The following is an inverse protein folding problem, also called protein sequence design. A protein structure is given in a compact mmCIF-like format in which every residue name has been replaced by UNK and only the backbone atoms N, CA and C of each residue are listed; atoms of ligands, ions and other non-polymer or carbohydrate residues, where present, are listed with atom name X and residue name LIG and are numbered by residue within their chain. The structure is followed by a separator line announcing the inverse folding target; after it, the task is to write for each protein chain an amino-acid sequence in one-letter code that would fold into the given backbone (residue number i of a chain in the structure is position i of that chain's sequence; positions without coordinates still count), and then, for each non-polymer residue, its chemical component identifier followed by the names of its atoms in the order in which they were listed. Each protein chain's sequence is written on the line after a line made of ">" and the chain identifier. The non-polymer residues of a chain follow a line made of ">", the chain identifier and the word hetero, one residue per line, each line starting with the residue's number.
data_IF_368686763077
#
_entry.id   IF_368686763077
#
_cell.length_a   1.000
_cell.length_b   1.000
_cell.length_c   1.000
_cell.angle_alpha   90.00
_cell.angle_beta   90.00
_cell.angle_gamma   90.00
#
_symmetry.space_group_name_H-M   'P 1'
#
loop_
_entity.id
_entity.type
_entity.pdbx_description
1 polymer ?
#
# COMPACT_ATOMS: atom_id res chain seq x y z
N UNK A 1 10.84 -0.32 3.64
CA UNK A 1 11.07 0.08 2.85
C UNK A 1 12.34 0.98 3.84
N UNK A 2 13.59 0.42 4.04
CA UNK A 2 14.61 0.84 4.42
C UNK A 2 15.46 2.28 3.78
N UNK A 3 15.45 2.17 2.37
CA UNK A 3 15.94 3.40 1.87
C UNK A 3 15.61 4.50 1.46
N UNK A 4 14.51 4.57 2.20
CA UNK A 4 13.31 5.83 1.66
C UNK A 4 13.54 6.52 3.62
N UNK A 5 13.86 5.60 4.70
CA UNK A 5 14.24 6.01 5.71
C UNK A 5 15.30 6.67 5.81
N UNK A 6 16.73 5.85 5.33
CA UNK A 6 17.93 6.62 5.01
C UNK A 6 17.58 8.14 4.24
N UNK A 7 17.12 8.45 3.46
CA UNK A 7 17.42 9.50 2.64
C UNK A 7 16.08 10.60 3.90
N UNK A 8 15.67 10.25 4.22
CA UNK A 8 14.76 10.99 5.30
C UNK A 8 16.02 11.32 6.37
N UNK A 9 16.26 10.60 7.02
CA UNK A 9 17.80 10.58 8.11
C UNK A 9 19.24 11.03 7.80
N UNK A 10 19.11 11.52 5.89
CA UNK A 10 20.48 11.73 5.65
C UNK A 10 20.58 13.10 5.14
N UNK A 11 19.50 13.05 4.57
CA UNK A 11 19.23 14.53 3.82
C UNK A 11 18.41 15.74 4.10
N UNK A 12 18.80 16.78 4.13
CA UNK A 12 17.99 17.94 4.60
C UNK A 12 16.88 17.78 4.06
N UNK A 13 15.86 18.64 4.10
CA UNK A 13 14.66 18.70 3.56
C UNK A 13 13.40 18.50 3.92
N UNK A 14 12.00 18.28 3.44
CA UNK A 14 11.11 18.30 4.00
C UNK A 14 11.08 16.92 4.13
N UNK A 15 10.48 16.83 5.60
CA UNK A 15 10.66 15.39 6.35
C UNK A 15 9.59 14.47 5.62
N UNK A 16 10.04 12.95 5.35
CA UNK A 16 8.79 12.64 4.41
C UNK A 16 8.26 11.56 5.96
N UNK A 17 8.57 11.29 6.88
CA UNK A 17 8.06 10.95 8.30
C UNK A 17 7.45 11.57 8.91
N UNK A 18 6.17 11.50 9.56
CA UNK A 18 6.00 12.34 10.89
C UNK A 18 6.81 12.66 11.64
N UNK A 19 6.73 13.80 12.31
CA UNK A 19 7.73 14.46 13.65
C UNK A 19 7.44 13.60 14.57
N UNK A 20 5.82 13.38 15.18
CA UNK A 20 5.16 13.03 15.98
C UNK A 20 5.59 11.06 16.02
N UNK A 21 5.89 10.77 17.06
CA UNK A 21 6.51 9.25 17.10
C UNK A 21 5.16 8.44 16.48
N UNK A 22 3.78 8.55 17.66
CA UNK A 22 2.77 7.98 17.10
C UNK A 22 2.12 7.52 15.54
N UNK A 23 2.32 9.16 14.99
CA UNK A 23 2.04 8.95 13.50
C UNK A 23 3.23 8.36 13.03
N UNK A 24 4.40 8.14 13.36
CA UNK A 24 5.44 8.07 12.62
C UNK A 24 5.44 6.23 12.90
N UNK A 25 4.88 5.89 13.92
CA UNK A 25 4.96 4.50 13.64
C UNK A 25 3.44 3.82 13.07
N UNK A 26 2.30 5.04 13.15
CA UNK A 26 1.14 4.18 11.80
C UNK A 26 1.92 4.25 10.72
N UNK A 27 2.55 5.44 10.15
CA UNK A 27 3.35 5.29 8.70
C UNK A 27 4.01 4.22 8.30
N UNK A 28 4.97 3.54 9.17
CA UNK A 28 5.74 2.76 9.36
C UNK A 28 4.64 1.43 9.18
N UNK A 29 3.51 1.35 10.15
CA UNK A 29 2.65 0.01 10.03
C UNK A 29 2.33 0.20 8.26
N UNK A 30 1.48 0.96 8.06
CA UNK A 30 1.22 1.28 6.90
C UNK A 30 1.83 0.73 5.26
N UNK A 31 3.17 0.93 5.53
CA UNK A 31 4.40 1.09 4.54
C UNK A 31 4.82 -0.60 4.95
N UNK A 32 4.64 -1.25 5.77
CA UNK A 32 4.63 -2.49 5.89
C UNK A 32 3.94 -3.49 5.62
N UNK A 33 2.67 -3.61 6.08
CA UNK A 33 1.47 -3.88 5.35
C UNK A 33 1.16 -3.87 4.00
N UNK A 34 1.33 -2.64 3.18
CA UNK A 34 1.38 -2.55 2.02
C UNK A 34 2.86 -3.61 1.30
N UNK A 35 4.18 -3.20 1.90
CA UNK A 35 4.87 -4.06 1.45
C UNK A 35 4.98 -5.60 1.28
N UNK A 36 4.50 -6.19 2.33
CA UNK A 36 3.63 -7.64 2.99
C UNK A 36 2.72 -8.14 1.83
N UNK A 37 2.30 -7.31 0.97
CA UNK A 37 1.07 -7.66 -0.13
C UNK A 37 1.66 -7.52 -1.58
N UNK A 38 3.29 -7.33 -1.46
CA UNK A 38 3.88 -7.64 -2.83
C UNK A 38 3.59 -8.82 -3.58
N UNK A 39 4.10 -9.84 -2.53
CA UNK A 39 3.87 -11.27 -3.12
C UNK A 39 2.95 -11.51 -3.73
N UNK A 40 1.82 -11.28 -2.95
CA UNK A 40 0.26 -11.64 -3.39
C UNK A 40 -0.29 -11.35 -5.03
N UNK A 41 0.68 -9.31 -4.80
CA UNK A 41 0.32 -9.11 -6.03
C UNK A 41 1.52 -9.38 -7.49
N UNK A 42 2.32 -10.03 -7.00
CA UNK A 42 3.00 -10.95 -8.15
C UNK A 42 2.70 -11.97 -8.51
N UNK A 43 1.94 -12.78 -7.69
CA UNK A 43 1.27 -14.05 -7.78
C UNK A 43 0.28 -13.67 -8.42
N UNK A 44 -0.96 -12.67 -8.31
CA UNK A 44 -1.83 -12.59 -9.40
C UNK A 44 -1.51 -12.14 -10.67
N UNK A 45 -0.47 -11.32 -10.70
CA UNK A 45 0.31 -10.71 -11.89
C UNK A 45 1.09 -12.08 -12.99
N UNK A 46 1.52 -12.57 -12.33
CA UNK A 46 2.56 -13.45 -13.12
C UNK A 46 2.73 -15.26 -12.98
N UNK A 47 1.54 -15.69 -11.96
CA UNK A 47 1.30 -17.10 -12.05
C UNK A 47 -0.54 -17.16 -12.46
N UNK A 48 -0.36 -18.49 -12.64
CA UNK A 48 -2.25 -18.80 -13.34
C UNK A 48 -2.65 -20.10 -12.13
N UNK A 49 -3.60 -20.58 -12.36
CA UNK A 49 -4.48 -21.53 -11.69
C UNK A 49 -4.44 -20.47 -9.59
N UNK A 50 -4.57 -21.76 -9.25
CA UNK A 50 -4.56 -21.68 -7.92
C UNK A 50 -3.78 -20.81 -7.13
N UNK A 51 -2.69 -20.40 -7.48
CA UNK A 51 -1.93 -19.48 -7.07
C UNK A 51 -2.27 -17.61 -6.93
N UNK A 52 -2.88 -17.71 -8.79
CA UNK A 52 -3.30 -16.80 -8.98
C UNK A 52 -4.46 -16.17 -8.09
N UNK A 53 -5.46 -17.53 -8.00
CA UNK A 53 -6.76 -17.09 -7.46
C UNK A 53 -6.42 -16.41 -5.67
N UNK A 54 -5.44 -17.54 -4.86
CA UNK A 54 -5.14 -16.98 -3.71
C UNK A 54 -4.32 -15.69 -3.55
N UNK A 55 -3.56 -15.14 -4.42
CA UNK A 55 -3.10 -14.08 -4.88
C UNK A 55 -4.49 -13.14 -5.16
N UNK A 56 -5.44 -13.15 -5.70
CA UNK A 56 -6.74 -12.19 -5.68
C UNK A 56 -7.17 -12.24 -4.65
N UNK A 57 -7.82 -13.10 -3.62
CA UNK A 57 -8.02 -13.27 -2.81
C UNK A 57 -7.32 -12.04 -1.71
N UNK A 58 -6.14 -12.23 -1.53
CA UNK A 58 -4.99 -11.55 -0.76
C UNK A 58 -5.28 -10.12 -1.32
N UNK A 59 -5.06 -9.75 -2.25
CA UNK A 59 -5.26 -8.39 -2.89
C UNK A 59 -6.56 -7.85 -2.37
N UNK A 60 -7.59 -8.46 -2.83
CA UNK A 60 -9.11 -8.30 -2.64
C UNK A 60 -9.17 -7.95 -1.01
N UNK A 61 -8.89 -8.60 0.08
CA UNK A 61 -8.71 -8.25 1.35
C UNK A 61 -8.01 -7.15 1.97
N UNK A 62 -6.82 -7.21 0.88
CA UNK A 62 -6.20 -5.58 1.59
C UNK A 62 -6.62 -4.16 0.87
N UNK A 63 -7.46 -4.50 -0.68
CA UNK A 63 -8.11 -3.39 -0.71
C UNK A 63 -9.39 -3.08 -0.34
N UNK A 64 -10.31 -4.13 0.80
CA UNK A 64 -11.12 -3.76 1.39
C UNK A 64 -10.77 -2.95 3.08
N UNK A 65 -9.60 -3.37 3.34
CA UNK A 65 -8.66 -2.82 4.32
C UNK A 65 -8.23 -1.31 4.46
N UNK A 66 -7.61 -1.15 3.13
CA UNK A 66 -7.16 0.42 2.45
C UNK A 66 -8.72 0.75 2.42
N UNK A 67 -9.59 0.29 1.75
CA UNK A 67 -11.01 1.33 1.89
C UNK A 67 -11.41 1.83 3.01
N UNK A 68 -11.39 1.16 3.79
CA UNK A 68 -12.19 1.24 5.26
C UNK A 68 -10.69 1.95 5.94
N UNK A 69 -9.75 2.48 5.48
CA UNK A 69 -8.71 3.52 6.54
C UNK A 69 -8.69 4.64 5.79
N UNK A 70 -8.59 4.52 4.44
CA UNK A 70 -8.54 5.96 3.49
C UNK A 70 -10.46 6.32 3.71
N UNK A 71 -11.15 5.51 3.42
CA UNK A 71 -13.07 6.25 3.20
C UNK A 71 -12.68 7.89 3.04
N UNK A 72 -12.56 8.89 3.52
CA UNK A 72 -12.65 10.13 3.26
C UNK A 72 -11.60 11.10 3.44
N UNK A 73 -10.38 10.34 3.92
CA UNK A 73 -9.07 10.73 3.92
C UNK A 73 -8.17 10.81 2.69
N UNK A 74 -7.51 11.86 2.72
CA UNK A 74 -6.73 12.20 1.39
C UNK A 74 -5.51 11.82 1.60
N UNK A 75 -4.82 10.92 2.66
CA UNK A 75 -3.63 10.79 3.14
C UNK A 75 -4.12 10.03 4.37
N UNK A 76 -2.69 8.91 4.41
CA UNK A 76 -3.46 8.05 5.32
C UNK A 76 -2.86 8.52 6.54
N UNK A 77 -1.99 9.17 6.77
CA UNK A 77 -1.49 9.88 8.00
C UNK A 77 -0.98 11.47 7.90
N UNK A 78 -1.54 11.94 9.00
CA UNK A 78 -0.96 13.35 9.04
C UNK A 78 -1.56 14.26 8.49
N UNK A 79 -2.43 14.11 7.45
CA UNK A 79 -3.44 15.39 6.06
C UNK A 79 -2.07 15.62 5.14
N UNK A 80 -1.05 14.80 5.56
CA UNK A 80 -0.21 14.93 4.10
C UNK A 80 0.46 13.85 3.85
N UNK A 81 1.32 14.14 2.39
CA UNK A 81 1.76 12.92 1.54
C UNK A 81 2.80 12.77 2.38
N UNK A 82 3.10 11.28 2.23
CA UNK A 82 4.42 11.14 3.52
C UNK A 82 4.47 9.30 3.24
N UNK A 83 5.22 8.60 4.14
CA UNK A 83 5.66 7.67 3.60
C UNK A 83 5.07 6.32 3.34
N UNK A 84 3.88 6.93 3.74
CA UNK A 84 3.04 5.45 3.76
C UNK A 84 1.88 5.70 2.50
N UNK A 85 1.88 6.88 2.00
CA UNK A 85 1.02 7.33 0.36
C UNK A 85 1.75 6.86 -0.49
N UNK A 86 3.57 6.93 -0.42
CA UNK A 86 4.57 6.50 -1.24
C UNK A 86 4.57 5.10 -1.39
N UNK A 87 4.52 4.26 -0.41
CA UNK A 87 3.88 2.50 -0.62
C UNK A 87 2.80 2.45 -1.15
N UNK A 88 1.94 2.96 -0.63
CA UNK A 88 0.28 2.69 -1.17
C UNK A 88 0.36 3.30 -2.67
N UNK A 89 1.00 4.49 -3.25
CA UNK A 89 1.25 4.93 -4.53
C UNK A 89 1.75 3.62 -5.22
N UNK A 90 2.80 3.06 -4.92
CA UNK A 90 3.34 1.74 -5.77
C UNK A 90 2.53 0.60 -5.91
N UNK A 91 1.67 0.43 -4.61
CA UNK A 91 0.87 -0.65 -4.69
C UNK A 91 -0.28 0.08 -5.62
N UNK A 92 -0.62 0.91 -5.61
CA UNK A 92 -2.12 1.61 -6.69
C UNK A 92 -1.36 1.19 -8.31
N UNK A 93 -0.35 1.70 -8.37
CA UNK A 93 0.46 1.48 -10.33
C UNK A 93 0.13 -0.04 -10.31
N UNK A 94 0.75 -1.10 -9.39
CA UNK A 94 -0.02 -2.28 -10.23
C UNK A 94 -1.17 -3.06 -10.26
N UNK A 95 -1.91 -2.39 -9.27
CA UNK A 95 -3.85 -2.69 -9.41
C UNK A 95 -3.84 -1.92 -9.93
N UNK A 96 -3.07 -0.70 -11.21
CA UNK A 96 -4.10 -0.42 -12.14
C UNK A 96 -4.25 -1.84 -13.29
N UNK A 97 -2.59 -1.87 -13.87
CA UNK A 97 -2.41 -3.43 -14.45
C UNK A 97 -3.56 -4.70 -13.92
N UNK A 98 -3.83 -5.18 -12.91
CA UNK A 98 -4.34 -5.91 -12.10
C UNK A 98 -6.12 -5.70 -12.51
N UNK A 99 -6.56 -4.43 -12.10
CA UNK A 99 -7.54 -4.08 -12.67
C UNK A 99 -8.70 -5.00 -13.27
N UNK A 100 -8.19 -5.76 -14.41
CA UNK A 100 -9.17 -6.79 -15.05
C UNK A 100 -9.45 -7.99 -14.68
N UNK A 101 -8.23 -8.45 -13.96
CA UNK A 101 -7.98 -10.11 -13.14
C UNK A 101 -8.98 -9.72 -11.59
N UNK A 102 -9.09 -8.59 -11.11
CA UNK A 102 -9.33 -8.22 -9.76
C UNK A 102 -10.58 -7.39 -9.98
N UNK A 103 -11.75 -8.15 -11.23
CA UNK A 103 -12.60 -6.71 -11.48
C UNK A 103 -14.01 -7.56 -10.55
N UNK A 104 -13.88 -8.50 -10.04
CA UNK A 104 -15.17 -9.03 -9.37
C UNK A 104 -15.17 -8.45 -8.01
N UNK A 105 -13.53 -8.54 -7.25
CA UNK A 105 -13.85 -7.88 -6.22
C UNK A 105 -13.88 -6.49 -6.11
N UNK A 106 -13.63 -5.83 -6.83
CA UNK A 106 -13.96 -4.06 -7.63
C UNK A 106 -15.07 -3.69 -7.19
N UNK A 107 -15.65 -4.47 -8.13
CA UNK A 107 -17.73 -4.89 -8.35
C UNK A 107 -18.63 -5.57 -7.55
N UNK A 108 -18.15 -5.86 -6.47
CA UNK A 108 -18.56 -6.39 -4.77
C UNK A 108 -18.88 -5.20 -3.65
N UNK A 109 -18.30 -4.30 -4.25
CA UNK A 109 -18.86 -3.11 -3.67
C UNK A 109 -19.77 -2.32 -4.19
#
# INVERSE_FOLDING_TARGET
>A
MVIVEYIDETFEGPSILPKDPYDRALARFWAKFLDDKVAAMINTFFHKGEEQEKGKEEVCEMLKVLDNELNDKKFFVGGKLGFADMAANFVGLWLRSLRKRLWNCISEK
#
